data_IF_683943862636
#
_entry.id   IF_683943862636
#
_cell.length_a   1.000
_cell.length_b   1.000
_cell.length_c   1.000
_cell.angle_alpha   90.00
_cell.angle_beta   90.00
_cell.angle_gamma   90.00
#
_symmetry.space_group_name_H-M   'P 1'
#
loop_
_entity.id
_entity.type
_entity.pdbx_description
1 polymer ?
#
# COMPACT_ATOMS: atom_id res chain seq x y z
N UNK A 1 27.03 6.20 -8.25
CA UNK A 1 26.57 7.46 -7.92
C UNK A 1 24.80 6.48 -7.88
N UNK A 2 24.70 7.45 -5.84
CA UNK A 2 24.15 6.55 -5.09
C UNK A 2 22.50 6.88 -6.15
N UNK A 3 21.29 5.92 -6.02
CA UNK A 3 19.55 6.22 -6.38
C UNK A 3 19.54 7.16 -5.07
N UNK A 4 19.42 8.38 -4.95
CA UNK A 4 18.83 8.88 -3.34
C UNK A 4 17.36 8.51 -4.37
N UNK A 5 16.50 7.92 -4.06
CA UNK A 5 15.19 7.79 -3.42
C UNK A 5 14.63 8.83 -2.75
N UNK A 6 15.54 9.94 -2.54
CA UNK A 6 14.22 10.77 -2.12
C UNK A 6 12.95 11.44 -2.89
N UNK A 7 11.94 10.32 -2.85
CA UNK A 7 11.06 9.89 -3.20
C UNK A 7 10.03 9.79 -1.91
N UNK A 8 9.30 10.68 -1.21
CA UNK A 8 8.55 10.49 -0.26
C UNK A 8 6.94 9.95 -1.04
N UNK A 9 7.27 8.76 -0.47
CA UNK A 9 5.78 7.92 -0.82
C UNK A 9 4.85 8.21 -0.24
N UNK A 10 4.09 8.57 -0.79
CA UNK A 10 2.67 9.94 -1.03
C UNK A 10 1.79 9.00 -0.83
N UNK A 11 0.97 8.96 0.05
CA UNK A 11 -0.32 8.37 0.00
C UNK A 11 -1.76 8.61 0.38
N UNK A 12 -2.82 8.89 -0.01
CA UNK A 12 -4.36 8.76 0.42
C UNK A 12 -4.99 7.84 1.06
N UNK A 13 -5.55 8.59 2.31
CA UNK A 13 -6.73 6.87 2.85
C UNK A 13 -7.92 7.32 2.05
N UNK A 14 -8.30 5.81 1.39
CA UNK A 14 -9.83 5.82 0.29
C UNK A 14 -10.66 5.95 1.06
N UNK A 15 -11.17 6.32 2.74
CA UNK A 15 -12.32 6.31 3.14
C UNK A 15 -12.83 4.27 3.50
N UNK A 16 -12.30 3.61 2.88
CA UNK A 16 -12.74 2.59 3.07
C UNK A 16 -11.96 1.55 3.64
N UNK A 17 -12.32 0.26 4.00
CA UNK A 17 -11.95 -0.90 4.79
C UNK A 17 -11.89 -1.86 4.18
N UNK A 18 -10.67 -2.70 3.77
CA UNK A 18 -10.81 -4.22 3.39
C UNK A 18 -10.80 -4.98 4.56
N UNK A 19 -11.65 -6.27 4.54
CA UNK A 19 -11.63 -6.81 5.97
C UNK A 19 -10.01 -8.57 5.67
N UNK A 20 -9.31 -8.39 6.51
CA UNK A 20 -8.60 -9.10 6.74
C UNK A 20 -8.89 -10.83 6.12
N UNK A 21 -9.23 -11.84 5.72
CA UNK A 21 -9.83 -13.42 5.79
C UNK A 21 -9.55 -13.72 6.84
N UNK A 22 -8.43 -13.85 7.52
CA UNK A 22 -7.90 -14.87 8.66
C UNK A 22 -8.43 -14.20 9.59
N UNK A 23 -8.38 -12.71 10.44
CA UNK A 23 -8.43 -12.79 11.49
C UNK A 23 -9.87 -11.19 11.62
N UNK A 24 -10.48 -11.17 10.37
CA UNK A 24 -12.03 -10.52 10.55
C UNK A 24 -11.91 -8.99 10.99
N UNK A 25 -10.13 -8.72 10.71
CA UNK A 25 -10.18 -7.34 11.42
C UNK A 25 -10.25 -6.57 10.42
N UNK A 26 -11.08 -4.88 10.05
CA UNK A 26 -10.69 -4.04 9.07
C UNK A 26 -9.01 -3.40 8.98
N UNK A 27 -9.07 -3.52 8.05
CA UNK A 27 -7.41 -2.98 7.48
C UNK A 27 -7.94 -1.67 6.41
N UNK A 28 -7.57 -0.38 7.08
CA UNK A 28 -7.69 0.72 5.72
C UNK A 28 -7.13 0.51 4.60
N UNK A 29 -7.88 0.41 3.89
CA UNK A 29 -6.92 0.77 2.17
C UNK A 29 -6.65 2.44 1.90
N UNK A 30 -5.57 2.44 0.99
CA UNK A 30 -4.73 3.48 1.14
C UNK A 30 -4.57 3.56 -0.58
N UNK A 31 -4.17 4.70 -0.84
CA UNK A 31 -4.04 4.73 -2.53
C UNK A 31 -2.39 5.57 -2.92
N UNK A 32 -1.26 5.08 -3.25
CA UNK A 32 -0.07 5.58 -3.27
C UNK A 32 0.65 5.45 -4.42
N UNK A 33 1.32 6.88 -4.55
CA UNK A 33 2.01 6.41 -5.79
C UNK A 33 3.11 5.46 -6.25
N UNK A 34 3.22 4.82 -5.30
CA UNK A 34 4.10 3.46 -5.28
C UNK A 34 3.36 2.37 -5.88
N UNK A 35 1.94 1.90 -5.97
CA UNK A 35 1.45 0.77 -6.20
C UNK A 35 1.29 1.28 -7.60
N UNK A 36 1.94 0.67 -8.59
CA UNK A 36 2.02 0.99 -9.94
C UNK A 36 0.43 0.10 -10.46
N UNK A 37 -0.21 0.55 -10.92
CA UNK A 37 -1.93 -0.16 -11.27
C UNK A 37 -1.42 -0.68 -12.79
N UNK A 38 -0.39 -0.71 -13.44
CA UNK A 38 -0.05 -1.32 -14.52
C UNK A 38 0.72 -2.72 -14.24
N UNK A 39 0.96 -3.29 -13.28
CA UNK A 39 2.18 -4.04 -12.58
C UNK A 39 1.23 -4.96 -11.43
N UNK A 40 0.65 -6.30 -11.61
CA UNK A 40 0.31 -7.27 -10.81
C UNK A 40 -1.47 -7.03 -11.20
N UNK A 41 -1.81 -6.73 -10.23
CA UNK A 41 -3.29 -6.42 -9.61
C UNK A 41 -3.47 -4.95 -9.63
N UNK A 42 -2.62 -4.03 -9.71
CA UNK A 42 -2.46 -3.10 -9.17
C UNK A 42 -2.94 -2.12 -7.65
N UNK A 43 -2.46 -3.87 -6.99
CA UNK A 43 -2.85 -3.57 -4.88
C UNK A 43 -1.72 -4.33 -4.60
N UNK A 44 -1.52 -3.94 -3.77
CA UNK A 44 -0.32 -4.87 -2.77
C UNK A 44 -0.74 -4.35 -1.05
N UNK A 45 -0.48 -5.62 -0.64
CA UNK A 45 -0.67 -5.52 0.99
C UNK A 45 0.21 -5.30 1.65
N UNK A 46 0.26 -4.23 2.12
CA UNK A 46 1.16 -3.83 3.13
C UNK A 46 1.29 -4.73 4.44
N UNK A 47 2.94 -4.89 4.46
CA UNK A 47 2.99 -5.81 5.88
C UNK A 47 4.35 -5.32 6.67
N UNK A 48 3.86 -4.41 7.82
CA UNK A 48 5.04 -2.57 8.07
C UNK A 48 6.25 -4.09 9.26
N UNK A 49 5.99 -4.65 9.77
CA UNK A 49 6.50 -5.91 10.35
C UNK A 49 7.45 -6.49 9.68
N UNK A 50 7.45 -6.84 8.21
CA UNK A 50 8.17 -7.16 7.38
C UNK A 50 7.74 -7.07 6.19
N UNK A 51 7.58 -6.12 5.98
CA UNK A 51 7.58 -5.54 4.32
C UNK A 51 8.77 -5.17 3.92
#
# INVERSE_FOLDING_TARGET
RERMIDKSVSGVFTGAYAVNPLTGKKIPVWVSDYVLAGYGTGAIMAVPAHD
#
